data_IF_280531041727
#
_entry.id   IF_280531041727
#
_cell.length_a   1.000
_cell.length_b   1.000
_cell.length_c   1.000
_cell.angle_alpha   90.00
_cell.angle_beta   90.00
_cell.angle_gamma   90.00
#
_symmetry.space_group_name_H-M   'P 1'
#
loop_
_entity.id
_entity.type
_entity.pdbx_description
1 polymer ?
#
# COMPACT_ATOMS: atom_id res chain seq x y z
N UNK A 1 4.37 11.34 -20.72
CA UNK A 1 4.34 11.43 -19.51
C UNK A 1 6.10 11.80 -19.06
N UNK A 2 6.37 12.76 -18.63
CA UNK A 2 7.57 12.96 -17.77
C UNK A 2 7.66 11.96 -17.10
N UNK A 3 9.35 11.83 -16.56
CA UNK A 3 9.78 10.53 -15.35
C UNK A 3 9.23 10.70 -14.18
N UNK A 4 8.80 12.37 -14.12
CA UNK A 4 8.33 12.34 -12.73
C UNK A 4 6.69 12.23 -12.35
N UNK A 5 6.05 11.78 -13.93
CA UNK A 5 4.40 11.57 -13.55
C UNK A 5 4.32 10.26 -13.03
N UNK A 6 5.31 8.85 -12.93
CA UNK A 6 6.00 7.83 -12.96
C UNK A 6 6.28 7.24 -11.61
N UNK A 7 6.51 8.55 -10.43
CA UNK A 7 7.62 8.12 -9.60
C UNK A 7 7.26 8.92 -8.16
N UNK A 8 7.39 7.95 -6.95
CA UNK A 8 7.31 8.43 -5.74
C UNK A 8 8.29 9.30 -4.91
N UNK A 9 8.73 10.09 -4.45
CA UNK A 9 9.85 10.76 -4.03
C UNK A 9 9.28 11.43 -2.40
N UNK A 10 10.16 10.85 -1.55
CA UNK A 10 10.16 11.48 -0.43
C UNK A 10 11.52 12.29 -0.08
N UNK A 11 11.40 13.15 0.54
CA UNK A 11 12.22 14.16 0.46
C UNK A 11 12.82 14.68 2.15
N UNK A 12 13.21 14.09 2.86
CA UNK A 12 13.86 14.38 4.62
C UNK A 12 12.74 14.28 5.19
N UNK A 13 11.99 13.30 4.97
CA UNK A 13 10.47 13.28 5.79
C UNK A 13 10.70 12.90 7.55
N UNK A 14 9.87 13.93 8.37
CA UNK A 14 10.43 13.80 9.57
C UNK A 14 8.62 13.68 10.36
N UNK A 15 8.68 12.78 11.32
CA UNK A 15 7.13 12.83 11.77
C UNK A 15 7.90 12.68 13.42
N UNK A 16 6.98 13.19 14.05
CA UNK A 16 6.88 13.59 15.70
C UNK A 16 5.68 13.48 15.79
N UNK A 17 5.37 12.75 16.99
CA UNK A 17 3.95 12.60 18.06
C UNK A 17 4.34 13.38 19.11
N UNK A 18 3.42 13.95 19.71
CA UNK A 18 3.46 14.68 20.77
C UNK A 18 4.13 15.67 20.74
N UNK A 19 4.33 16.42 22.30
CA UNK A 19 5.51 17.64 22.38
C UNK A 19 5.99 17.77 23.50
N UNK A 20 6.61 17.91 23.87
CA UNK A 20 7.97 18.46 25.03
C UNK A 20 8.30 17.53 25.41
N UNK A 21 8.30 16.99 26.16
CA UNK A 21 9.37 15.63 27.03
C UNK A 21 9.00 14.47 26.26
N UNK A 22 7.85 14.53 25.99
CA UNK A 22 6.42 13.32 26.03
C UNK A 22 7.11 13.15 23.81
N UNK A 23 7.96 14.08 23.55
CA UNK A 23 7.88 14.13 21.70
C UNK A 23 8.40 12.54 21.38
N UNK A 24 8.08 11.56 20.88
CA UNK A 24 8.76 10.81 19.58
C UNK A 24 8.67 11.24 18.51
N UNK A 25 10.18 10.98 18.31
CA UNK A 25 10.34 11.22 16.70
C UNK A 25 10.51 9.99 16.14
N UNK A 26 9.05 9.32 15.57
CA UNK A 26 8.87 8.29 14.55
C UNK A 26 9.55 7.87 12.99
N UNK A 27 9.86 8.99 12.68
CA UNK A 27 10.38 8.67 11.67
C UNK A 27 11.53 10.18 11.35
N UNK A 28 12.62 10.00 11.09
CA UNK A 28 14.01 10.84 11.53
C UNK A 28 14.49 11.36 9.56
N UNK A 29 14.43 12.38 9.26
CA UNK A 29 15.47 12.31 7.67
C UNK A 29 15.41 11.42 6.84
N UNK A 30 13.95 10.85 6.60
CA UNK A 30 13.99 9.86 5.41
C UNK A 30 13.77 10.20 4.21
N UNK A 31 14.67 10.35 3.31
CA UNK A 31 14.84 10.28 1.97
C UNK A 31 14.27 8.88 1.58
N UNK A 32 13.74 9.48 0.00
CA UNK A 32 13.68 7.49 -0.68
C UNK A 32 13.13 8.11 -1.98
N UNK A 33 13.41 6.98 -3.08
CA UNK A 33 12.80 7.72 -4.46
C UNK A 33 12.25 5.98 -4.88
N UNK A 34 10.73 5.58 -5.82
CA UNK A 34 10.56 4.10 -6.30
C UNK A 34 9.87 4.85 -7.19
N UNK A 35 10.36 3.86 -8.46
CA UNK A 35 9.43 4.32 -9.80
C UNK A 35 8.46 3.35 -10.16
N UNK A 36 7.70 3.85 -11.01
CA UNK A 36 6.88 2.39 -11.64
C UNK A 36 6.92 1.46 -11.96
N UNK A 37 6.55 0.53 -11.87
CA UNK A 37 7.58 -0.99 -12.26
C UNK A 37 7.88 -1.51 -10.91
N UNK A 38 8.12 -0.99 -10.03
CA UNK A 38 9.40 -1.46 -8.75
C UNK A 38 8.76 -1.21 -7.37
N UNK A 39 9.10 -2.37 -7.05
CA UNK A 39 8.33 -3.22 -6.14
C UNK A 39 9.15 -3.00 -5.03
N UNK A 40 9.26 -2.34 -3.65
CA UNK A 40 10.18 -2.14 -2.54
C UNK A 40 9.65 -2.80 -1.14
N UNK A 41 10.59 -3.67 -0.57
CA UNK A 41 10.46 -3.56 0.49
C UNK A 41 11.37 -2.90 1.76
N UNK A 42 10.15 -2.52 2.79
CA UNK A 42 10.82 -1.68 3.71
C UNK A 42 10.79 -2.56 5.36
N UNK A 43 12.02 -3.29 5.70
CA UNK A 43 12.12 -3.60 6.55
C UNK A 43 12.98 -3.42 8.02
N UNK A 44 12.58 -4.02 9.07
CA UNK A 44 13.30 -3.50 10.50
C UNK A 44 12.29 -3.95 11.56
N UNK A 45 12.61 -3.57 12.93
CA UNK A 45 12.06 -3.93 14.11
C UNK A 45 10.66 -3.35 14.15
N UNK A 46 10.31 -4.34 15.45
CA UNK A 46 9.17 -3.45 15.65
C UNK A 46 8.97 -2.19 16.44
N UNK A 47 8.28 -1.34 15.92
CA UNK A 47 8.49 0.20 16.77
C UNK A 47 9.68 0.90 15.98
N UNK A 48 10.36 0.54 14.74
CA UNK A 48 11.49 1.23 13.79
C UNK A 48 11.02 2.52 13.14
N UNK A 49 9.16 2.59 12.96
CA UNK A 49 8.96 3.55 12.11
C UNK A 49 8.14 3.56 11.20
N UNK A 50 8.31 2.23 10.19
CA UNK A 50 7.62 1.53 8.91
C UNK A 50 6.56 1.82 8.63
N UNK A 51 5.29 1.43 9.41
CA UNK A 51 3.98 1.88 9.09
C UNK A 51 4.34 3.26 9.26
N UNK A 52 4.36 4.05 10.36
CA UNK A 52 4.30 5.58 10.22
C UNK A 52 5.21 6.12 8.98
N UNK A 53 5.75 5.31 8.21
CA UNK A 53 6.73 6.07 6.79
C UNK A 53 5.90 5.84 6.03
N UNK A 54 5.06 4.62 5.93
CA UNK A 54 4.30 4.09 4.67
C UNK A 54 2.82 4.50 4.64
N UNK A 55 2.22 5.29 5.93
CA UNK A 55 0.85 5.83 6.25
C UNK A 55 1.51 7.83 5.54
N UNK A 56 2.62 8.53 6.26
CA UNK A 56 3.14 9.15 5.64
C UNK A 56 3.05 8.69 3.95
N UNK A 57 3.68 8.09 3.40
CA UNK A 57 3.97 7.96 1.69
C UNK A 57 2.75 7.98 1.18
N UNK A 58 1.43 7.58 1.99
CA UNK A 58 0.13 7.21 1.40
C UNK A 58 -0.40 8.55 1.69
N UNK A 59 -0.04 9.48 2.43
CA UNK A 59 -0.69 10.45 2.90
C UNK A 59 -2.07 10.22 3.58
N UNK A 60 -2.18 9.22 4.30
CA UNK A 60 -2.87 8.96 5.12
C UNK A 60 -2.52 9.78 6.47
N UNK A 61 -1.42 10.02 6.75
CA UNK A 61 -0.33 11.19 7.89
C UNK A 61 0.45 11.71 7.66
N UNK A 62 -0.24 13.33 7.77
CA UNK A 62 0.79 14.14 7.73
C UNK A 62 2.52 14.49 8.40
N UNK A 63 2.85 14.23 7.43
CA UNK A 63 4.57 14.99 8.08
C UNK A 63 4.87 15.61 9.13
N UNK A 64 5.85 15.52 10.10
CA UNK A 64 6.19 17.11 10.60
C UNK A 64 6.90 17.92 9.91
N UNK A 65 7.94 17.35 9.23
CA UNK A 65 8.79 18.07 7.71
C UNK A 65 9.30 17.19 6.53
N UNK A 66 9.65 18.27 5.83
CA UNK A 66 10.12 17.52 5.00
C UNK A 66 8.93 17.23 3.48
N UNK A 67 8.99 16.57 2.94
CA UNK A 67 8.28 16.30 1.65
C UNK A 67 8.41 15.15 0.82
N UNK A 68 6.52 14.88 0.20
CA UNK A 68 6.35 13.84 -0.56
C UNK A 68 5.72 14.39 -2.09
N UNK A 69 6.39 13.99 -2.62
CA UNK A 69 5.96 13.68 -4.10
C UNK A 69 5.16 12.89 -5.00
N UNK A 70 4.20 12.98 -5.41
CA UNK A 70 3.66 11.39 -5.90
C UNK A 70 3.16 11.64 -7.26
N UNK A 71 4.15 11.13 -8.51
CA UNK A 71 3.47 11.20 -9.37
C UNK A 71 3.12 13.22 -9.74
N UNK A 72 4.72 14.03 -9.57
CA UNK A 72 4.31 15.44 -9.79
C UNK A 72 3.73 16.14 -9.00
N UNK A 73 2.96 15.55 -8.18
CA UNK A 73 2.12 16.25 -6.99
C UNK A 73 2.62 16.61 -5.82
N UNK A 74 3.39 17.30 -5.34
CA UNK A 74 3.57 17.40 -3.84
C UNK A 74 2.19 17.46 -2.94
N UNK A 75 2.46 16.40 -1.82
CA UNK A 75 0.93 15.98 -0.87
C UNK A 75 0.95 16.28 -0.09
N UNK A 76 2.20 17.28 0.40
CA UNK A 76 2.86 17.67 1.65
C UNK A 76 2.14 18.61 1.74
N UNK A 77 1.88 19.36 0.64
CA UNK A 77 1.02 21.31 0.86
C UNK A 77 -0.33 20.94 0.46
N UNK A 78 -1.13 19.46 0.24
CA UNK A 78 -2.16 19.64 0.11
C UNK A 78 -3.29 19.58 1.41
N UNK A 79 -4.39 20.11 1.44
CA UNK A 79 -4.96 19.91 2.51
C UNK A 79 -6.17 18.58 2.61
N UNK A 80 -6.99 18.57 3.99
CA UNK A 80 -7.25 17.12 3.73
C UNK A 80 -8.37 16.41 2.79
N UNK A 81 -9.16 17.43 2.58
CA UNK A 81 -9.69 16.81 1.30
C UNK A 81 -9.38 16.95 0.16
N UNK A 82 -8.19 17.34 -0.31
CA UNK A 82 -7.66 17.11 -1.42
C UNK A 82 -6.77 16.15 -1.58
N UNK A 83 -6.02 15.87 0.26
CA UNK A 83 -5.06 14.41 0.31
C UNK A 83 -6.61 13.05 0.37
N UNK A 84 -7.26 13.25 0.73
CA UNK A 84 -8.64 12.42 1.01
C UNK A 84 -8.69 12.06 -0.52
N UNK A 85 -8.82 12.71 -1.58
CA UNK A 85 -9.35 12.37 -3.02
C UNK A 85 -8.33 11.56 -3.39
N UNK A 86 -6.59 12.58 -3.67
CA UNK A 86 -5.62 11.79 -4.02
C UNK A 86 -5.29 10.42 -3.35
N UNK A 87 -5.56 9.95 -1.96
CA UNK A 87 -5.95 8.48 -1.67
C UNK A 87 -6.84 7.71 -2.52
N UNK A 88 -7.90 8.14 -2.43
CA UNK A 88 -9.24 7.42 -3.30
C UNK A 88 -8.60 7.29 -4.93
N UNK A 89 -8.33 7.99 -5.86
CA UNK A 89 -7.96 8.23 -6.67
C UNK A 89 -6.53 7.59 -7.13
N UNK A 90 -5.28 7.37 -6.36
CA UNK A 90 -4.13 6.97 -6.64
C UNK A 90 -3.63 6.34 -5.81
N UNK A 91 -3.71 5.43 -4.32
CA UNK A 91 -3.40 4.90 -3.28
C UNK A 91 -4.10 3.83 -3.33
N UNK A 92 -3.84 2.58 -3.22
CA UNK A 92 -4.33 1.15 -2.96
C UNK A 92 -3.40 0.93 -1.83
N UNK A 93 -4.53 0.53 -0.97
CA UNK A 93 -3.71 0.22 0.38
C UNK A 93 -3.87 -1.08 0.82
N UNK A 94 -3.24 -2.54 1.19
CA UNK A 94 -3.86 -3.55 1.84
C UNK A 94 -2.75 -3.68 2.77
N UNK A 95 -3.83 -3.84 3.71
CA UNK A 95 -3.69 -3.78 5.50
C UNK A 95 -3.25 -5.33 6.11
N UNK A 96 -2.51 -5.13 7.02
CA UNK A 96 -2.49 -6.63 7.93
C UNK A 96 -3.66 -7.48 8.39
N UNK A 97 -4.49 -6.67 8.67
CA UNK A 97 -5.89 -6.95 8.88
C UNK A 97 -7.05 -7.29 7.57
N UNK A 98 -6.60 -7.77 6.76
CA UNK A 98 -7.72 -7.43 5.18
C UNK A 98 -8.42 -6.62 5.62
N UNK A 99 -9.31 -5.33 6.56
CA UNK A 99 -10.06 -4.78 6.67
C UNK A 99 -10.71 -4.85 5.73
N UNK A 100 -11.29 -5.66 5.62
CA UNK A 100 -12.63 -6.14 4.59
C UNK A 100 -14.18 -5.60 5.38
N UNK A 101 -14.64 -5.08 4.56
CA UNK A 101 -16.01 -5.29 5.59
C UNK A 101 -17.37 -5.79 5.47
N UNK A 102 -17.28 -6.50 7.06
CA UNK A 102 -17.95 -7.96 7.21
C UNK A 102 -19.14 -8.02 6.54
N UNK A 103 -20.15 -7.16 6.63
CA UNK A 103 -21.23 -6.96 6.30
C UNK A 103 -21.40 -6.91 4.45
N UNK A 104 -20.31 -6.89 4.02
CA UNK A 104 -20.41 -6.91 2.40
C UNK A 104 -19.81 -8.27 1.88
N UNK A 105 -20.40 -8.54 0.33
CA UNK A 105 -19.33 -9.35 -0.12
C UNK A 105 -18.61 -8.54 -0.81
N UNK A 106 -17.51 -9.94 -1.01
CA UNK A 106 -16.16 -9.83 -1.75
C UNK A 106 -16.66 -8.91 -3.06
N UNK A 107 -17.43 -9.13 -3.96
CA UNK A 107 -17.34 -7.95 -5.10
C UNK A 107 -18.09 -6.70 -4.63
N UNK A 108 -18.79 -6.76 -3.40
CA UNK A 108 -19.32 -5.14 -3.21
C UNK A 108 -17.66 -4.90 -2.35
N UNK A 109 -17.15 -5.06 -1.49
CA UNK A 109 -16.04 -4.81 -1.06
C UNK A 109 -15.10 -4.04 -1.99
N UNK A 110 -15.12 -4.42 -3.41
CA UNK A 110 -14.31 -3.82 -4.09
C UNK A 110 -14.95 -2.12 -4.49
N UNK A 111 -16.10 -2.85 -4.56
CA UNK A 111 -17.45 -1.36 -5.15
C UNK A 111 -17.20 -0.32 -4.23
N UNK A 112 -16.79 -0.44 -2.85
CA UNK A 112 -17.10 0.44 -1.65
C UNK A 112 -16.16 2.20 -2.38
N UNK A 113 -15.36 1.72 -3.13
CA UNK A 113 -14.64 3.30 -3.17
C UNK A 113 -15.00 3.93 -4.35
N UNK A 114 -15.21 3.33 -5.31
CA UNK A 114 -16.29 3.26 -6.54
C UNK A 114 -17.65 4.55 -6.04
N UNK A 115 -18.39 3.22 -4.98
CA UNK A 115 -19.50 3.85 -4.59
C UNK A 115 -19.64 5.28 -3.77
N UNK A 116 -18.61 5.03 -2.53
CA UNK A 116 -18.21 6.65 -1.97
C UNK A 116 -18.25 7.62 -2.90
N UNK A 117 -16.88 7.56 -3.97
CA UNK A 117 -16.61 8.64 -4.84
C UNK A 117 -17.50 9.25 -6.32
N UNK A 118 -18.76 8.34 -5.88
CA UNK A 118 -20.15 8.61 -7.15
C UNK A 118 -19.61 7.98 -8.01
N UNK A 119 -18.39 7.01 -8.22
CA UNK A 119 -18.42 6.18 -10.00
C UNK A 119 -19.13 5.04 -9.69
N UNK A 120 -20.02 4.10 -9.02
CA UNK A 120 -20.46 3.41 -9.02
C UNK A 120 -21.40 3.00 -10.49
N UNK A 121 -20.69 2.76 -11.42
CA UNK A 121 -21.48 2.14 -12.80
C UNK A 121 -21.24 0.83 -13.27
N UNK A 122 -21.60 0.89 -14.31
CA UNK A 122 -21.28 -0.73 -15.25
C UNK A 122 -19.91 -1.10 -15.60
N UNK A 123 -19.24 -0.16 -15.71
CA UNK A 123 -17.86 -0.47 -16.31
C UNK A 123 -17.35 -0.28 -14.75
N UNK A 124 -17.34 -0.17 -13.60
CA UNK A 124 -16.75 -0.29 -12.68
C UNK A 124 -17.10 -1.56 -11.53
N UNK A 125 -18.58 -2.22 -12.09
CA UNK A 125 -18.68 -3.07 -11.92
C UNK A 125 -18.07 -4.89 -12.83
N UNK A 126 -17.91 -4.17 -13.66
CA UNK A 126 -17.03 -5.23 -14.83
C UNK A 126 -15.22 -5.19 -14.48
N UNK A 127 -15.11 -4.13 -13.86
CA UNK A 127 -13.79 -4.01 -13.29
C UNK A 127 -13.57 -4.84 -12.32
N UNK A 128 -14.28 -4.76 -11.34
CA UNK A 128 -14.57 -5.35 -10.26
C UNK A 128 -14.43 -7.07 -10.40
N UNK A 129 -15.42 -7.33 -11.23
CA UNK A 129 -15.39 -8.95 -11.82
C UNK A 129 -14.12 -9.22 -12.11
N UNK A 130 -13.37 -8.39 -13.18
CA UNK A 130 -12.09 -9.13 -13.80
C UNK A 130 -11.11 -9.07 -12.79
N UNK A 131 -10.81 -8.02 -12.01
CA UNK A 131 -10.11 -8.37 -10.84
C UNK A 131 -10.47 -9.19 -9.91
N UNK A 132 -11.09 -9.95 -10.00
CA UNK A 132 -11.64 -10.97 -9.24
C UNK A 132 -11.16 -12.13 -9.69
N UNK A 133 -11.70 -12.27 -11.17
CA UNK A 133 -11.02 -13.38 -12.30
C UNK A 133 -9.15 -13.46 -12.03
N UNK A 134 -8.68 -12.49 -12.59
CA UNK A 134 -7.10 -12.01 -12.29
C UNK A 134 -6.68 -12.61 -11.08
N UNK A 135 -7.41 -12.64 -9.95
CA UNK A 135 -6.66 -13.27 -8.74
C UNK A 135 -7.44 -14.49 -7.95
N UNK A 136 -8.02 -14.77 -8.87
CA UNK A 136 -8.32 -16.47 -8.96
C UNK A 136 -9.61 -16.45 -8.20
N UNK A 137 -10.50 -15.09 -7.50
CA UNK A 137 -11.18 -15.46 -6.50
C UNK A 137 -12.59 -15.25 -6.83
N UNK A 138 -12.94 -14.85 -8.47
CA UNK A 138 -14.38 -14.84 -9.33
C UNK A 138 -15.03 -15.66 -8.43
N UNK A 139 -14.96 -17.26 -8.05
CA UNK A 139 -16.23 -17.69 -7.62
C UNK A 139 -16.74 -17.28 -6.20
N UNK A 140 -16.37 -16.58 -5.64
CA UNK A 140 -16.25 -15.99 -4.10
C UNK A 140 -16.74 -14.73 -4.13
N UNK A 141 -16.72 -14.00 -5.21
CA UNK A 141 -17.18 -12.83 -5.72
C UNK A 141 -18.62 -12.43 -4.53
N UNK A 142 -19.88 -13.47 -4.11
CA UNK A 142 -20.91 -13.25 -3.80
C UNK A 142 -20.43 -13.75 -1.83
N UNK A 143 -19.62 -14.22 -1.88
CA UNK A 143 -19.77 -14.55 -0.55
C UNK A 143 -19.18 -13.20 0.76
N UNK A 144 -19.31 -13.48 1.67
CA UNK A 144 -19.09 -12.60 3.01
C UNK A 144 -17.60 -12.85 3.24
N UNK A 145 -16.62 -12.21 3.68
CA UNK A 145 -15.48 -11.91 4.45
C UNK A 145 -15.00 -13.20 5.61
N UNK A 146 -16.81 -13.78 6.22
CA UNK A 146 -16.64 -14.84 7.10
C UNK A 146 -17.00 -16.74 6.85
N UNK A 147 -16.80 -16.10 5.47
CA UNK A 147 -17.35 -17.46 4.62
C UNK A 147 -15.98 -17.45 3.95
N UNK A 148 -15.15 -17.19 3.70
CA UNK A 148 -13.80 -16.87 3.11
C UNK A 148 -12.51 -17.13 3.87
N UNK A 149 -11.57 -18.28 2.84
CA UNK A 149 -10.09 -18.16 3.73
C UNK A 149 -9.41 -17.09 3.72
N UNK A 150 -8.54 -17.38 4.26
CA UNK A 150 -7.30 -16.68 5.09
C UNK A 150 -6.91 -15.83 3.65
N UNK A 151 -6.12 -17.08 2.86
CA UNK A 151 -5.92 -16.44 0.77
C UNK A 151 -7.24 -15.83 0.62
N UNK A 152 -8.23 -16.07 0.31
CA UNK A 152 -9.23 -15.56 -0.52
C UNK A 152 -9.43 -14.18 0.25
N UNK A 153 -9.81 -14.21 1.13
CA UNK A 153 -9.70 -12.40 1.81
C UNK A 153 -8.52 -11.78 1.63
N UNK A 154 -7.24 -12.26 1.54
CA UNK A 154 -6.25 -10.91 1.08
C UNK A 154 -5.63 -10.88 0.18
N UNK A 155 -6.57 -11.58 -1.27
CA UNK A 155 -6.71 -12.06 -2.92
C UNK A 155 -7.61 -10.53 -3.13
N UNK A 156 -8.55 -10.51 -2.16
CA UNK A 156 -9.80 -9.86 -2.40
C UNK A 156 -9.26 -8.65 -1.76
N UNK A 157 -8.71 -8.36 -1.02
CA UNK A 157 -8.15 -7.24 -0.42
C UNK A 157 -7.35 -6.61 -1.39
N UNK A 158 -6.76 -7.24 -1.95
CA UNK A 158 -5.55 -6.62 -3.17
C UNK A 158 -6.75 -6.12 -4.50
N UNK A 159 -7.41 -7.32 -4.28
CA UNK A 159 -8.59 -6.64 -5.88
C UNK A 159 -9.29 -5.54 -5.82
N UNK A 160 -9.15 -4.85 -4.10
CA UNK A 160 -10.04 -3.71 -3.72
C UNK A 160 -8.83 -2.70 -3.39
N UNK A 161 -7.17 -2.93 -3.51
CA UNK A 161 -6.72 -1.96 -3.68
C UNK A 161 -6.27 -1.49 -5.23
N UNK A 162 -6.60 -2.18 -5.57
CA UNK A 162 -5.98 -2.05 -7.39
C UNK A 162 -7.53 -1.59 -8.05
N UNK A 163 -8.56 -1.38 -7.32
CA UNK A 163 -10.21 -0.80 -8.02
C UNK A 163 -10.04 -0.02 -8.85
N UNK A 164 -9.10 1.15 -8.70
CA UNK A 164 -9.16 2.37 -9.11
C UNK A 164 -8.38 3.07 -9.45
N UNK A 165 -7.19 1.84 -10.31
CA UNK A 165 -6.17 1.80 -10.64
C UNK A 165 -5.25 3.06 -10.14
N UNK A 166 -5.10 2.26 -9.21
CA UNK A 166 -3.84 3.59 -8.46
C UNK A 166 -2.39 3.75 -9.18
N UNK A 167 -1.84 4.91 -8.52
CA UNK A 167 -0.10 4.73 -9.03
C UNK A 167 0.81 4.08 -8.06
N UNK A 168 -0.25 4.02 -7.02
CA UNK A 168 0.98 3.80 -5.34
C UNK A 168 0.23 2.58 -5.00
N UNK A 169 0.46 1.19 -4.73
CA UNK A 169 0.49 0.34 -3.85
C UNK A 169 0.87 0.19 -2.79
N UNK A 170 0.46 0.44 -1.58
CA UNK A 170 1.25 -0.06 -0.23
C UNK A 170 0.64 -0.92 1.05
N UNK A 171 1.53 -1.73 1.46
CA UNK A 171 1.09 -3.05 2.06
C UNK A 171 2.22 -3.04 3.29
N UNK A 172 1.07 -3.32 4.39
CA UNK A 172 1.23 -3.41 5.39
C UNK A 172 1.60 -4.42 6.18
N UNK A 173 2.43 -5.32 6.18
CA UNK A 173 2.29 -6.73 6.76
C UNK A 173 1.29 -8.07 6.07
N UNK A 174 1.57 -7.76 4.97
CA UNK A 174 0.59 -8.55 4.24
C UNK A 174 0.61 -10.52 4.40
N UNK A 175 1.65 -10.90 5.42
CA UNK A 175 1.63 -11.97 5.57
C UNK A 175 1.65 -12.61 7.09
N UNK A 176 1.45 -11.49 7.81
CA UNK A 176 1.60 -11.31 9.32
C UNK A 176 -0.05 -12.49 9.90
N UNK A 177 -1.00 -12.80 9.19
CA UNK A 177 -1.85 -13.95 9.69
C UNK A 177 -1.81 -14.77 8.48
N UNK A 178 -0.90 -15.55 7.59
CA UNK A 178 -0.72 -16.88 6.71
C UNK A 178 0.68 -17.53 7.34
N UNK A 179 0.52 -19.05 6.59
CA UNK A 179 1.56 -19.21 7.00
C UNK A 179 2.49 -18.82 5.69
N UNK A 180 4.27 -19.58 5.89
CA UNK A 180 5.25 -19.16 4.94
C UNK A 180 4.35 -19.19 3.34
N UNK A 181 3.98 -20.57 2.87
CA UNK A 181 3.34 -20.62 1.81
C UNK A 181 2.36 -19.93 0.86
N UNK A 182 1.43 -19.41 1.82
CA UNK A 182 0.21 -18.69 1.35
C UNK A 182 1.16 -17.22 1.44
N UNK A 183 1.33 -17.16 2.47
CA UNK A 183 2.26 -15.93 2.35
C UNK A 183 3.28 -15.49 0.78
N UNK A 184 4.03 -16.35 1.10
CA UNK A 184 4.75 -16.30 -0.60
C UNK A 184 4.28 -16.15 -1.75
N UNK A 185 2.94 -16.98 -1.91
CA UNK A 185 2.22 -16.79 -3.12
C UNK A 185 1.44 -15.38 -3.35
N UNK A 186 1.02 -14.55 -1.85
CA UNK A 186 0.55 -13.36 -2.00
C UNK A 186 1.65 -12.49 -2.36
N UNK A 187 3.05 -12.51 -1.45
CA UNK A 187 3.63 -11.72 -2.23
C UNK A 187 4.42 -11.24 -3.34
N UNK A 188 4.00 -12.15 -4.39
CA UNK A 188 4.48 -13.39 -4.90
C UNK A 188 3.35 -11.77 -6.30
N UNK A 189 2.20 -12.57 -5.88
CA UNK A 189 0.73 -11.87 -6.54
C UNK A 189 0.93 -10.60 -6.65
N UNK A 190 1.28 -9.83 -5.42
CA UNK A 190 1.54 -8.39 -5.42
C UNK A 190 2.77 -7.82 -6.14
N UNK A 191 4.02 -8.58 -6.21
CA UNK A 191 4.82 -7.83 -7.25
C UNK A 191 4.36 -8.02 -8.63
N UNK A 192 3.80 -9.15 -9.40
CA UNK A 192 3.31 -9.66 -10.58
C UNK A 192 2.68 -8.58 -10.80
N UNK A 193 1.16 -7.85 -9.98
CA UNK A 193 0.36 -6.92 -9.97
C UNK A 193 0.86 -5.74 -10.17
N UNK A 194 2.39 -4.99 -8.88
CA UNK A 194 2.41 -4.23 -9.67
C UNK A 194 3.16 -3.82 -11.07
N UNK A 195 4.21 -4.79 -11.13
CA UNK A 195 4.72 -4.68 -12.59
C UNK A 195 3.97 -5.23 -13.77
N UNK A 196 3.28 -5.50 -14.00
CA UNK A 196 2.11 -5.61 -14.82
C UNK A 196 1.51 -4.54 -15.37
N UNK A 197 1.20 -3.88 -14.23
CA UNK A 197 0.08 -2.82 -14.28
C UNK A 197 1.09 -1.17 -14.10
N UNK A 198 2.37 -1.86 -14.51
CA UNK A 198 3.46 -0.56 -14.01
C UNK A 198 2.79 0.36 -12.67
N UNK A 199 2.43 0.03 -11.46
CA UNK A 199 2.60 0.42 -10.82
C UNK A 199 3.89 0.84 -9.39
N UNK A 200 4.15 1.68 -8.39
CA UNK A 200 5.12 1.60 -7.85
C UNK A 200 4.52 0.67 -6.63
N UNK A 201 5.07 -0.17 -6.47
CA UNK A 201 4.81 -0.92 -4.68
C UNK A 201 5.75 -0.61 -4.13
N UNK A 202 5.33 -0.52 -2.37
CA UNK A 202 6.22 -0.23 -1.05
C UNK A 202 5.51 -1.10 -0.16
N UNK A 203 5.74 -1.91 0.08
CA UNK A 203 5.29 -3.30 1.38
C UNK A 203 6.43 -3.04 2.60
N UNK A 204 6.07 -3.03 3.62
CA UNK A 204 6.39 -3.21 5.01
C UNK A 204 6.16 -4.07 5.72
N UNK A 205 7.35 -4.81 5.96
CA UNK A 205 7.51 -6.36 7.01
C UNK A 205 8.81 -6.69 7.45
N UNK A 206 7.98 -6.92 8.59
CA UNK A 206 9.42 -7.40 9.26
C UNK A 206 10.04 -9.55 8.60
N UNK A 207 9.04 -9.61 7.68
CA UNK A 207 9.41 -11.29 7.61
C UNK A 207 10.46 -11.38 5.96
N UNK A 208 11.71 -11.55 6.32
CA UNK A 208 12.94 -11.62 5.61
C UNK A 208 12.40 -12.35 3.98
N UNK A 209 11.64 -14.04 4.70
CA UNK A 209 11.28 -15.10 3.51
C UNK A 209 10.83 -14.13 2.41
N UNK A 210 10.36 -13.40 2.34
CA UNK A 210 9.19 -12.32 1.87
C UNK A 210 9.74 -11.91 0.43
N UNK A 211 11.31 -11.34 1.12
CA UNK A 211 12.12 -10.29 0.29
C UNK A 211 12.61 -11.02 -1.04
N UNK A 212 12.71 -12.30 -1.69
CA UNK A 212 13.04 -12.42 -2.92
C UNK A 212 11.99 -12.28 -3.59
N UNK A 213 10.77 -11.57 -3.76
CA UNK A 213 9.91 -11.23 -4.80
C UNK A 213 10.04 -9.61 -4.92
N UNK A 214 10.47 -8.61 -4.11
CA UNK A 214 10.97 -7.48 -4.36
C UNK A 214 12.02 -7.25 -5.03
N UNK A 215 12.11 -6.16 -5.70
CA UNK A 215 13.64 -5.22 -6.64
C UNK A 215 14.23 -4.62 -5.80
N UNK A 216 13.90 -3.83 -4.58
CA UNK A 216 14.87 -2.85 -3.47
C UNK A 216 14.30 -3.65 -2.27
N UNK A 217 15.33 -3.75 -1.14
CA UNK A 217 14.97 -3.76 0.58
C UNK A 217 15.89 -2.18 1.07
N UNK A 218 14.86 -1.95 2.00
CA UNK A 218 15.16 -0.60 2.47
C UNK A 218 15.37 -0.92 3.90
N UNK A 219 16.38 -0.41 4.80
CA UNK A 219 16.20 -1.06 6.32
C UNK A 219 15.96 -0.36 7.30
N UNK A 220 15.27 0.15 7.91
CA UNK A 220 14.62 0.55 8.91
C UNK A 220 14.83 0.45 10.50
N UNK A 221 15.74 1.62 10.88
CA UNK A 221 15.84 1.13 12.24
C UNK A 221 15.87 3.17 12.74
N UNK A 222 15.08 2.71 14.18
CA UNK A 222 15.08 3.96 14.77
C UNK A 222 14.50 5.25 14.33
N UNK A 223 14.14 4.78 13.37
CA UNK A 223 13.20 6.12 12.83
C UNK A 223 13.72 6.47 11.43
N UNK A 224 15.19 6.04 10.92
CA UNK A 224 16.19 6.13 9.84
C UNK A 224 16.02 5.08 8.75
N UNK A 225 16.22 5.42 7.64
CA UNK A 225 16.37 4.57 6.59
C UNK A 225 18.25 4.22 5.93
N UNK A 226 17.86 2.71 6.00
CA UNK A 226 19.68 2.59 6.21
C UNK A 226 19.57 2.08 4.66
N UNK A 227 20.52 2.96 3.82
CA UNK A 227 21.09 2.29 2.45
C UNK A 227 21.90 0.73 2.74
N UNK A 228 20.97 -0.10 2.59
CA UNK A 228 21.71 -1.42 2.06
C UNK A 228 21.84 -1.42 0.43
N UNK A 229 23.87 -1.19 0.40
CA UNK A 229 23.56 -1.72 -0.78
C UNK A 229 23.12 -3.01 -1.51
N UNK A 230 22.54 -2.98 -2.68
CA UNK A 230 22.14 -3.79 -3.87
C UNK A 230 23.33 -5.21 -3.76
N UNK A 231 22.30 -6.02 -2.97
CA UNK A 231 23.21 -7.36 -3.19
C UNK A 231 23.23 -8.25 -4.72
#
# INVERSE_FOLDING_TARGET
MSRDDQELLAQSLTKVFGSGETAVEAVRDVSLSVRAGEFVAIVGPSGSGKTTLLAMLGGLLRATGGRVFMGGTDISRLNEAQRARLRRERVGFVFQGFNLVPYLTAEENLLVIPSISGKLNRQTRGRARQLLGELGVEKRARHLPGELSGGERQRIAIARALMNDPLLVLVDEPTSNLDSERGNEVVRSLAEEVKMRNKIGIMVTHDRRMLTHVDRVLEMADGRLQSTEPH
#
